data_IF_747060691121
#
_entry.id   IF_747060691121
#
_cell.length_a   1.000
_cell.length_b   1.000
_cell.length_c   1.000
_cell.angle_alpha   90.00
_cell.angle_beta   90.00
_cell.angle_gamma   90.00
#
_symmetry.space_group_name_H-M   'P 1'
#
loop_
_entity.id
_entity.type
_entity.pdbx_description
1 polymer ?
#
# COMPACT_ATOMS: atom_id res chain seq x y z
N UNK A 1 34.83 37.48 7.50
CA UNK A 1 33.13 37.32 7.61
C UNK A 1 32.76 36.01 6.92
N UNK A 2 32.49 35.10 7.05
CA UNK A 2 32.02 33.39 6.56
C UNK A 2 31.08 33.69 6.02
N UNK A 3 30.55 33.61 4.74
CA UNK A 3 29.18 33.83 4.15
C UNK A 3 28.45 32.06 4.22
N UNK A 4 29.07 31.11 4.59
CA UNK A 4 28.43 30.00 5.06
C UNK A 4 28.55 29.54 6.79
N UNK A 5 28.34 30.34 7.37
CA UNK A 5 27.75 30.43 8.56
C UNK A 5 26.24 30.54 8.79
N UNK A 6 25.85 31.02 7.71
CA UNK A 6 24.03 30.89 7.67
C UNK A 6 23.20 30.16 6.59
N UNK A 7 23.85 28.76 6.15
CA UNK A 7 22.57 28.74 5.65
C UNK A 7 22.58 27.01 6.57
N UNK A 8 21.62 26.57 7.56
CA UNK A 8 20.88 25.96 8.26
C UNK A 8 19.96 25.10 7.18
N UNK A 9 19.18 25.97 6.55
CA UNK A 9 18.57 25.09 5.30
C UNK A 9 18.89 24.01 4.51
N UNK A 10 20.33 24.16 4.06
CA UNK A 10 21.18 23.29 3.22
C UNK A 10 21.70 21.94 3.93
N UNK A 11 21.32 21.73 5.54
CA UNK A 11 21.24 20.76 6.13
C UNK A 11 20.09 19.95 5.87
N UNK A 12 18.74 20.82 5.64
CA UNK A 12 17.92 20.17 5.95
C UNK A 12 17.15 19.46 4.46
N UNK A 13 17.75 19.92 2.94
CA UNK A 13 18.04 19.72 1.76
C UNK A 13 18.84 18.01 1.98
N UNK A 14 19.92 17.99 2.41
CA UNK A 14 20.77 16.91 2.69
C UNK A 14 20.09 16.15 3.46
N UNK A 15 19.46 16.30 4.58
CA UNK A 15 18.58 15.33 5.32
C UNK A 15 17.07 14.93 4.42
N UNK A 16 17.24 14.78 3.16
CA UNK A 16 15.64 15.04 2.79
C UNK A 16 14.81 15.78 3.08
N UNK A 17 14.81 16.70 3.82
CA UNK A 17 13.46 17.23 4.56
C UNK A 17 13.45 18.56 3.69
N UNK A 18 12.99 18.52 2.38
CA UNK A 18 12.47 19.59 1.46
C UNK A 18 11.92 20.64 1.76
N UNK A 19 10.70 20.17 2.52
CA UNK A 19 9.89 20.75 3.10
C UNK A 19 10.11 22.01 4.06
N UNK A 20 11.66 21.93 4.67
CA UNK A 20 11.89 23.14 5.72
C UNK A 20 12.81 24.22 5.36
N UNK A 21 12.35 25.38 4.72
CA UNK A 21 13.10 25.90 4.05
C UNK A 21 13.68 26.65 5.33
N UNK A 22 13.40 26.84 6.93
CA UNK A 22 13.99 27.52 7.79
C UNK A 22 14.28 26.32 8.92
N UNK A 23 15.98 26.37 8.74
CA UNK A 23 16.60 26.23 9.90
C UNK A 23 15.90 25.66 11.24
N UNK A 24 14.92 26.53 11.52
CA UNK A 24 14.60 26.63 13.00
C UNK A 24 13.80 25.26 13.06
N UNK A 25 12.94 25.08 12.02
CA UNK A 25 12.31 23.51 11.94
C UNK A 25 12.70 22.59 11.71
N UNK A 26 14.09 22.54 11.23
CA UNK A 26 14.63 21.00 11.69
C UNK A 26 14.98 20.49 12.98
N UNK A 27 15.32 21.53 14.32
CA UNK A 27 15.08 21.08 15.72
C UNK A 27 13.98 21.07 16.03
N UNK A 28 12.94 21.18 15.38
CA UNK A 28 11.86 20.68 16.12
C UNK A 28 11.44 19.13 15.56
N UNK A 29 11.02 18.12 16.64
CA UNK A 29 10.80 16.83 15.89
C UNK A 29 8.88 17.13 15.66
N UNK A 30 8.97 16.34 14.23
CA UNK A 30 7.88 16.47 13.97
C UNK A 30 7.02 15.44 14.20
N UNK A 31 5.87 16.20 15.40
CA UNK A 31 5.11 14.97 16.45
C UNK A 31 4.25 15.07 14.99
N UNK A 32 3.81 14.35 14.24
CA UNK A 32 2.86 13.53 13.63
C UNK A 32 1.99 13.17 14.40
N UNK A 33 0.70 12.94 14.53
CA UNK A 33 -0.21 12.33 15.00
C UNK A 33 -0.02 10.84 14.86
N UNK A 34 -0.23 10.14 15.75
CA UNK A 34 0.63 8.62 15.61
C UNK A 34 -0.34 7.95 13.99
N UNK A 35 -1.54 8.33 14.27
CA UNK A 35 -2.46 7.80 12.89
C UNK A 35 -1.39 8.32 11.89
N UNK A 36 -0.86 9.33 11.34
CA UNK A 36 0.22 10.05 10.62
C UNK A 36 1.24 9.01 10.63
N UNK A 37 1.98 8.39 11.23
CA UNK A 37 3.22 7.56 11.74
C UNK A 37 3.08 6.57 11.34
N UNK A 38 1.69 5.82 11.16
CA UNK A 38 1.48 4.55 10.73
C UNK A 38 1.02 4.43 8.84
N UNK A 39 0.42 5.54 8.50
CA UNK A 39 0.32 5.52 7.32
C UNK A 39 1.99 6.14 6.41
N UNK A 40 2.43 7.06 7.19
CA UNK A 40 3.88 7.02 6.91
C UNK A 40 5.14 5.80 7.03
N UNK A 41 4.50 4.76 8.33
CA UNK A 41 5.77 3.47 8.27
C UNK A 41 4.71 2.69 7.56
N UNK A 42 3.82 2.51 6.91
CA UNK A 42 3.26 1.67 6.26
C UNK A 42 3.41 2.18 4.62
N UNK A 43 3.77 3.47 4.42
CA UNK A 43 4.17 4.42 3.42
C UNK A 43 5.85 4.05 3.56
N UNK A 44 6.64 4.40 4.26
CA UNK A 44 8.09 3.88 4.80
C UNK A 44 8.27 2.54 4.58
N UNK A 45 7.40 1.36 4.89
CA UNK A 45 7.85 -0.03 4.83
C UNK A 45 7.70 -0.26 3.09
N UNK A 46 7.05 0.10 3.05
CA UNK A 46 6.34 0.40 1.09
C UNK A 46 7.62 0.90 0.48
N UNK A 47 8.50 2.06 0.99
CA UNK A 47 9.43 2.87 0.72
C UNK A 47 10.80 2.64 0.58
N UNK A 48 11.08 1.84 2.10
CA UNK A 48 11.90 1.42 1.97
C UNK A 48 12.40 -0.28 1.46
N UNK A 49 11.39 -0.51 0.79
CA UNK A 49 11.34 -1.28 -0.36
C UNK A 49 11.89 -0.64 -1.74
N UNK A 50 11.15 0.59 -1.63
CA UNK A 50 11.71 1.34 -3.02
C UNK A 50 12.95 1.94 -2.97
N UNK A 51 13.83 1.69 -2.21
CA UNK A 51 15.08 2.70 -1.43
C UNK A 51 16.23 1.97 -1.83
N UNK A 52 16.13 1.01 -2.65
CA UNK A 52 17.71 0.09 -2.79
C UNK A 52 17.99 -0.22 -4.47
N UNK A 53 18.27 0.60 -5.04
CA UNK A 53 18.50 0.76 -6.32
C UNK A 53 20.04 -0.37 -6.29
N UNK A 54 19.96 -1.33 -6.82
CA UNK A 54 21.33 -2.32 -7.65
C UNK A 54 21.51 -1.92 -9.01
N UNK A 55 22.03 -1.47 -9.36
CA UNK A 55 22.88 -1.20 -10.75
C UNK A 55 22.76 -2.56 -11.52
N UNK A 56 22.30 -3.30 -12.51
CA UNK A 56 22.28 -4.11 -13.18
C UNK A 56 22.97 -4.25 -14.31
N UNK A 57 23.90 -4.18 -14.60
CA UNK A 57 24.43 -4.79 -15.86
C UNK A 57 24.06 -5.35 -16.56
N UNK A 58 23.00 -5.30 -17.45
CA UNK A 58 22.22 -6.46 -18.61
C UNK A 58 22.38 -5.74 -19.96
N UNK A 59 22.93 -4.88 -20.56
CA UNK A 59 22.90 -4.13 -21.68
C UNK A 59 23.24 -5.52 -23.11
N UNK A 60 22.21 -6.54 -24.12
CA UNK A 60 22.77 -7.26 -24.57
C UNK A 60 21.85 -8.15 -24.69
N UNK A 61 20.40 -8.26 -24.21
CA UNK A 61 19.42 -9.64 -24.42
C UNK A 61 18.09 -9.27 -24.66
N UNK A 62 17.97 -7.67 -24.68
CA UNK A 62 16.85 -7.08 -24.98
C UNK A 62 15.14 -7.34 -25.61
N UNK A 63 15.96 -8.57 -26.76
CA UNK A 63 14.61 -8.09 -27.54
C UNK A 63 13.95 -9.22 -27.18
N UNK A 64 14.67 -10.46 -27.11
CA UNK A 64 13.92 -11.82 -26.74
C UNK A 64 13.69 -11.98 -25.58
N UNK A 65 14.63 -10.95 -24.65
CA UNK A 65 13.83 -10.94 -22.95
C UNK A 65 12.39 -10.43 -23.41
N UNK A 66 11.96 -9.26 -24.00
CA UNK A 66 11.05 -8.35 -23.91
C UNK A 66 9.40 -9.40 -24.74
N UNK A 67 9.54 -10.27 -25.38
CA UNK A 67 8.77 -11.39 -25.93
C UNK A 67 8.36 -12.56 -24.81
N UNK A 68 9.36 -12.85 -24.02
CA UNK A 68 9.09 -13.68 -23.01
C UNK A 68 9.00 -12.90 -21.34
N UNK A 69 9.13 -11.93 -21.06
CA UNK A 69 8.48 -11.09 -20.90
C UNK A 69 6.78 -10.55 -21.01
N UNK A 70 6.95 -10.28 -21.98
CA UNK A 70 5.50 -10.03 -21.98
C UNK A 70 4.67 -11.29 -21.76
N UNK A 71 5.12 -12.56 -22.65
CA UNK A 71 3.93 -13.70 -22.11
C UNK A 71 3.72 -14.19 -20.57
N UNK A 72 5.27 -13.88 -19.56
CA UNK A 72 4.73 -14.19 -18.45
C UNK A 72 4.27 -13.23 -17.64
N UNK A 73 4.09 -11.81 -17.72
CA UNK A 73 3.16 -10.97 -17.43
C UNK A 73 1.84 -11.41 -17.55
N UNK A 74 1.60 -11.43 -18.83
CA UNK A 74 0.27 -12.23 -19.40
C UNK A 74 -0.13 -13.21 -18.62
N UNK A 75 0.87 -13.88 -18.59
CA UNK A 75 0.57 -15.79 -17.36
C UNK A 75 -0.40 -15.16 -16.14
N UNK A 76 0.55 -14.62 -15.81
CA UNK A 76 1.05 -14.39 -14.50
C UNK A 76 -0.36 -13.23 -14.01
N UNK A 77 -1.03 -12.40 -15.06
CA UNK A 77 -1.99 -11.31 -15.10
C UNK A 77 -3.45 -12.65 -15.06
N UNK A 78 -2.92 -13.80 -16.15
CA UNK A 78 -4.45 -14.13 -16.51
C UNK A 78 -4.77 -15.43 -15.43
N UNK A 79 -4.07 -15.60 -14.67
CA UNK A 79 -4.32 -16.36 -13.27
C UNK A 79 -5.13 -16.12 -12.78
N UNK A 80 -6.32 -17.12 -12.53
CA UNK A 80 -7.61 -17.19 -11.92
C UNK A 80 -7.27 -16.71 -10.14
N UNK A 81 -7.34 -15.50 -9.63
CA UNK A 81 -7.20 -14.67 -8.70
C UNK A 81 -8.36 -14.81 -7.76
N UNK A 82 -8.49 -14.86 -6.45
CA UNK A 82 -9.41 -14.46 -5.45
C UNK A 82 -8.68 -13.71 -4.76
N UNK A 83 -8.94 -12.16 -4.75
CA UNK A 83 -8.54 -11.54 -3.64
C UNK A 83 -8.69 -11.11 -2.15
N UNK A 84 -9.68 -12.48 -2.15
CA UNK A 84 -10.91 -12.49 -0.48
C UNK A 84 -10.09 -11.27 0.30
N UNK A 85 -10.74 -10.36 0.43
CA UNK A 85 -10.26 -8.99 0.89
C UNK A 85 -10.92 -9.11 2.46
N UNK A 86 -10.09 -9.03 3.71
CA UNK A 86 -10.27 -9.02 4.24
C UNK A 86 -11.57 -7.99 4.59
N UNK A 87 -12.79 -8.29 5.33
CA UNK A 87 -14.10 -7.17 5.49
C UNK A 87 -13.45 -6.29 7.09
N UNK A 88 -12.89 -5.47 6.90
CA UNK A 88 -12.40 -4.39 7.88
C UNK A 88 -13.78 -4.35 9.29
N UNK A 89 -14.74 -4.34 9.03
CA UNK A 89 -16.01 -3.86 10.42
C UNK A 89 -16.11 -5.36 11.11
N UNK A 90 -15.29 -6.67 10.41
CA UNK A 90 -15.69 -7.74 10.74
C UNK A 90 -14.64 -7.96 12.00
N UNK A 91 -13.49 -7.02 11.70
CA UNK A 91 -12.28 -7.53 12.23
C UNK A 91 -12.28 -6.43 13.11
N UNK A 92 -13.00 -5.08 13.42
CA UNK A 92 -12.66 -4.04 15.18
C UNK A 92 -12.67 -4.62 16.27
N UNK A 93 -13.43 -5.90 16.68
CA UNK A 93 -13.38 -6.34 17.99
C UNK A 93 -12.23 -7.26 18.03
N UNK A 94 -11.85 -8.00 16.78
CA UNK A 94 -10.39 -8.98 16.98
C UNK A 94 -9.69 -8.48 17.42
N UNK A 95 -8.82 -9.15 18.35
CA UNK A 95 -7.34 -9.02 18.47
C UNK A 95 -6.36 -9.21 17.43
N UNK A 96 -4.87 -9.28 17.29
CA UNK A 96 -4.25 -9.06 16.75
C UNK A 96 -3.63 -10.61 16.15
N UNK A 97 -3.77 -11.43 17.31
CA UNK A 97 -3.87 -13.02 17.09
C UNK A 97 -4.58 -13.65 16.73
N UNK A 98 -6.08 -12.67 16.87
CA UNK A 98 -7.30 -13.82 16.56
C UNK A 98 -7.12 -13.08 14.58
N UNK A 99 -6.74 -12.07 14.84
CA UNK A 99 -6.99 -11.83 13.21
C UNK A 99 -5.68 -12.80 12.13
N UNK A 100 -4.90 -12.43 12.94
CA UNK A 100 -3.63 -13.40 12.19
C UNK A 100 -4.12 -15.52 12.12
N UNK A 101 -4.66 -15.46 13.32
CA UNK A 101 -5.20 -16.93 13.23
C UNK A 101 -6.33 -17.34 12.35
N UNK A 102 -7.20 -16.29 12.16
CA UNK A 102 -8.25 -16.38 11.14
C UNK A 102 -8.19 -16.00 9.81
N UNK A 103 -7.14 -15.89 9.57
CA UNK A 103 -6.37 -15.40 7.72
C UNK A 103 -5.25 -17.09 7.56
N UNK A 104 -5.06 -17.65 8.65
CA UNK A 104 -4.28 -18.63 8.64
C UNK A 104 -4.97 -19.83 8.64
N UNK A 105 -6.15 -20.11 9.18
CA UNK A 105 -6.72 -21.26 9.43
C UNK A 105 -7.97 -21.28 7.93
N UNK A 106 -7.97 -20.04 7.43
CA UNK A 106 -8.67 -20.15 6.32
C UNK A 106 -7.79 -20.20 4.77
N UNK A 107 -6.56 -20.86 5.49
CA UNK A 107 -5.36 -21.42 4.35
C UNK A 107 -4.79 -20.29 3.81
N UNK A 108 -5.00 -19.14 4.12
CA UNK A 108 -3.82 -18.33 2.75
C UNK A 108 -2.66 -18.34 3.44
N UNK A 109 -2.06 -18.16 2.92
CA UNK A 109 -0.06 -18.14 3.09
C UNK A 109 -0.42 -16.46 3.04
N UNK A 110 0.23 -16.41 4.51
CA UNK A 110 0.31 -14.72 5.45
C UNK A 110 1.58 -14.62 5.29
N UNK A 111 2.14 -13.60 4.72
CA UNK A 111 3.97 -13.13 5.27
C UNK A 111 3.32 -12.27 6.24
N UNK A 112 3.91 -12.51 7.30
CA UNK A 112 4.05 -11.83 8.85
C UNK A 112 4.85 -11.03 8.72
N UNK A 113 4.74 -9.31 8.58
CA UNK A 113 6.00 -8.24 8.91
C UNK A 113 5.18 -7.56 10.25
N UNK A 114 4.87 -7.76 10.80
CA UNK A 114 4.80 -6.99 12.24
C UNK A 114 6.06 -6.69 12.69
N UNK A 115 6.45 -5.95 13.18
CA UNK A 115 7.50 -5.49 14.15
C UNK A 115 7.45 -5.76 15.79
N UNK A 116 8.30 -6.26 16.12
CA UNK A 116 8.07 -6.43 17.44
C UNK A 116 7.84 -4.89 18.56
N UNK A 117 7.00 -4.35 19.19
CA UNK A 117 6.84 -3.50 20.15
C UNK A 117 6.10 -2.43 19.38
N UNK A 118 5.50 -2.48 17.76
CA UNK A 118 4.97 -0.94 17.09
C UNK A 118 3.78 -1.04 17.80
N UNK A 119 2.70 -2.00 18.48
CA UNK A 119 1.56 -2.15 19.02
C UNK A 119 0.96 -1.93 17.56
N UNK A 120 1.04 -2.45 16.76
CA UNK A 120 0.46 -2.85 15.48
C UNK A 120 0.68 -4.12 14.62
N UNK A 121 0.04 -4.47 13.79
CA UNK A 121 -0.34 -5.81 13.15
C UNK A 121 -0.06 -5.57 11.14
N UNK A 122 1.23 -6.18 11.05
CA UNK A 122 1.61 -5.92 9.34
C UNK A 122 1.43 -7.40 8.98
N UNK A 123 0.33 -7.96 7.87
CA UNK A 123 0.56 -8.87 7.10
C UNK A 123 -0.03 -8.57 5.37
N UNK A 124 0.46 -9.33 5.23
CA UNK A 124 0.56 -9.89 3.74
C UNK A 124 0.03 -11.10 2.85
N UNK A 125 -1.61 -11.21 2.56
CA UNK A 125 -1.68 -12.16 1.79
C UNK A 125 -0.93 -12.32 0.45
N UNK A 126 -0.19 -13.71 0.37
CA UNK A 126 0.65 -13.63 -0.83
C UNK A 126 -0.29 -14.51 -1.64
N UNK A 127 -0.19 -14.68 -3.21
CA UNK A 127 -0.62 -15.31 -3.93
C UNK A 127 -0.19 -17.21 -4.09
N UNK A 128 -1.40 -17.93 -4.20
CA UNK A 128 -0.97 -19.08 -3.90
C UNK A 128 0.22 -19.82 -4.79
N UNK A 129 1.26 -19.31 -5.72
CA UNK A 129 2.10 -19.71 -6.19
C UNK A 129 3.59 -18.76 -5.91
N UNK A 130 3.50 -17.76 -4.49
CA UNK A 130 4.05 -17.50 -4.06
C UNK A 130 4.44 -17.55 -2.93
N UNK A 131 6.20 -18.50 -2.61
CA UNK A 131 6.21 -18.54 -1.29
C UNK A 131 6.47 -17.68 -0.21
N UNK A 132 6.75 -17.69 1.09
CA UNK A 132 6.78 -16.25 1.99
C UNK A 132 8.46 -16.18 1.93
N UNK A 133 9.42 -17.17 1.07
CA UNK A 133 11.20 -16.70 1.24
C UNK A 133 11.05 -15.88 -0.22
N UNK A 134 10.19 -16.42 -1.13
CA UNK A 134 10.18 -15.65 -2.36
C UNK A 134 9.40 -14.18 -2.33
N UNK A 135 8.33 -14.13 -1.76
CA UNK A 135 8.14 -12.43 -1.38
C UNK A 135 8.99 -11.98 -0.77
N UNK A 136 9.66 -12.54 0.80
CA UNK A 136 10.51 -11.68 1.39
C UNK A 136 11.59 -11.45 0.31
N UNK A 137 12.35 -12.32 -0.33
CA UNK A 137 13.33 -11.67 -1.38
C UNK A 137 13.27 -10.68 -2.23
N UNK A 138 11.58 -10.56 -2.75
CA UNK A 138 10.82 -9.60 -3.39
C UNK A 138 10.28 -8.12 -3.16
N UNK A 139 10.61 -8.53 -1.75
CA UNK A 139 10.35 -7.17 -1.14
C UNK A 139 11.23 -6.62 -0.74
N UNK A 140 12.20 -7.18 0.01
CA UNK A 140 13.70 -6.76 -0.04
C UNK A 140 14.48 -6.02 -1.11
N UNK A 141 14.18 -6.70 -2.73
CA UNK A 141 14.49 -5.57 -3.58
C UNK A 141 13.56 -4.44 -3.72
N UNK A 142 12.45 -4.13 -2.88
CA UNK A 142 11.60 -3.36 -3.73
C UNK A 142 10.72 -3.50 -5.11
N UNK A 143 9.47 -3.61 -4.29
CA UNK A 143 8.63 -3.80 -5.45
C UNK A 143 8.76 -3.01 -6.96
N UNK A 144 8.76 -1.79 -6.89
CA UNK A 144 10.06 -0.55 -8.18
C UNK A 144 10.89 -1.84 -9.07
N UNK A 145 11.74 -2.31 -8.08
CA UNK A 145 12.66 -2.76 -9.10
C UNK A 145 12.32 -4.25 -9.54
N UNK A 146 11.10 -4.42 -9.58
CA UNK A 146 10.83 -5.63 -9.79
C UNK A 146 10.65 -5.94 -11.57
N UNK A 147 10.87 -6.74 -12.13
CA UNK A 147 10.50 -6.74 -13.42
C UNK A 147 8.95 -6.91 -13.28
N UNK A 148 8.15 -6.74 -14.48
CA UNK A 148 6.80 -6.47 -14.60
C UNK A 148 6.05 -7.45 -14.39
N UNK A 149 6.93 -8.86 -14.92
CA UNK A 149 6.52 -10.45 -14.71
C UNK A 149 6.69 -10.95 -13.02
N UNK A 150 7.87 -10.49 -12.05
CA UNK A 150 7.44 -10.64 -10.72
C UNK A 150 6.63 -9.63 -9.77
N UNK A 151 6.61 -8.71 -10.74
CA UNK A 151 5.44 -7.66 -10.02
C UNK A 151 4.34 -8.38 -10.02
N UNK A 152 3.45 -9.01 -10.96
CA UNK A 152 2.23 -9.38 -11.94
C UNK A 152 2.75 -10.48 -11.05
N UNK A 153 3.10 -11.41 -10.35
CA UNK A 153 3.25 -12.41 -9.72
C UNK A 153 3.33 -12.11 -8.52
N UNK A 154 3.92 -11.12 -7.92
CA UNK A 154 3.60 -11.13 -6.26
C UNK A 154 2.56 -9.97 -6.10
N UNK A 155 1.78 -9.39 -6.99
CA UNK A 155 0.68 -8.57 -6.45
C UNK A 155 -0.58 -8.58 -7.28
N UNK A 156 -0.75 -9.70 -7.94
CA UNK A 156 -1.72 -10.24 -8.65
C UNK A 156 -2.45 -11.63 -7.65
N UNK A 157 -3.36 -10.90 -6.98
CA UNK A 157 -4.19 -11.76 -5.53
C UNK A 157 -3.98 -11.48 -4.48
N UNK A 158 -3.00 -11.00 -4.40
CA UNK A 158 -2.32 -10.40 -2.59
C UNK A 158 -2.77 -9.54 -2.60
N UNK A 159 -3.05 -8.82 -1.25
CA UNK A 159 -3.25 -7.77 -0.36
C UNK A 159 -2.56 -7.50 0.85
N UNK A 160 -2.08 -6.14 1.27
CA UNK A 160 -1.68 -6.48 2.58
C UNK A 160 -2.94 -5.61 3.48
N UNK A 161 -2.80 -6.04 5.04
CA UNK A 161 -3.46 -5.55 5.88
C UNK A 161 -2.57 -5.01 7.24
N UNK A 162 -2.74 -3.71 7.62
CA UNK A 162 -2.41 -2.76 8.49
C UNK A 162 -3.21 -2.40 9.90
N UNK A 163 -2.70 -2.85 10.86
CA UNK A 163 -3.60 -2.93 11.71
C UNK A 163 -2.57 -2.18 13.07
N UNK A 164 -3.67 -0.64 13.43
CA UNK A 164 -2.60 0.11 14.44
C UNK A 164 -3.79 0.33 15.39
N UNK A 165 -3.59 -0.10 17.01
CA UNK A 165 -4.67 0.57 17.78
C UNK A 165 -3.93 1.93 18.68
N UNK A 166 -2.91 2.50 18.53
CA UNK A 166 -1.64 2.97 19.37
C UNK A 166 -2.65 4.67 20.25
N UNK A 167 -3.53 5.05 18.89
CA UNK A 167 -4.09 6.57 19.23
C UNK A 167 -5.66 6.18 18.21
N UNK A 168 -6.02 4.87 18.91
CA UNK A 168 -7.52 4.85 18.18
C UNK A 168 -7.40 3.62 16.55
N UNK A 169 -8.46 3.17 16.60
CA UNK A 169 -8.35 2.17 15.78
C UNK A 169 -8.24 2.66 14.17
N UNK A 170 -7.14 1.80 13.50
CA UNK A 170 -6.86 2.07 12.31
C UNK A 170 -6.68 1.01 11.20
N UNK A 171 -7.71 0.37 10.87
CA UNK A 171 -7.21 -0.59 9.86
C UNK A 171 -6.90 -0.22 8.54
N UNK A 172 -5.75 -0.46 7.83
CA UNK A 172 -5.83 -0.18 6.20
C UNK A 172 -5.60 -1.42 5.12
N UNK A 173 -6.62 -1.42 4.43
CA UNK A 173 -5.86 -2.82 3.42
C UNK A 173 -5.21 -1.95 1.83
N UNK A 174 -5.15 -2.88 1.20
CA UNK A 174 -4.13 -2.47 -0.07
C UNK A 174 -3.87 -3.48 -1.11
N UNK A 175 -4.12 -3.00 -2.09
CA UNK A 175 -4.13 -4.67 -3.32
C UNK A 175 -4.10 -3.59 -4.36
N UNK A 176 -3.06 -4.18 -5.51
CA UNK A 176 -3.46 -4.00 -7.08
C UNK A 176 -4.51 -4.68 -7.79
N UNK A 177 -5.25 -4.21 -8.37
CA UNK A 177 -6.27 -4.03 -8.90
C UNK A 177 -5.88 -4.64 -10.50
N UNK A 178 -6.00 -5.51 -11.30
CA UNK A 178 -5.70 -5.73 -12.28
C UNK A 178 -7.25 -6.02 -13.37
N UNK A 179 -7.58 -5.93 -12.67
CA UNK A 179 -9.22 -6.09 -13.55
C UNK A 179 -10.24 -5.00 -13.70
N UNK A 180 -10.03 -4.02 -12.98
CA UNK A 180 -10.71 -2.60 -12.74
C UNK A 180 -10.24 -2.07 -14.56
N UNK A 181 -11.38 -1.66 -14.69
CA UNK A 181 -11.16 -0.80 -16.09
C UNK A 181 -10.65 0.94 -16.03
N UNK A 182 -11.10 1.78 -14.58
CA UNK A 182 -10.86 2.36 -14.36
C UNK A 182 -10.94 2.98 -12.71
N UNK A 183 -10.54 3.64 -12.19
CA UNK A 183 -9.86 3.70 -10.81
C UNK A 183 -11.31 3.77 -9.77
N UNK A 184 -12.05 4.69 -10.83
CA UNK A 184 -13.45 5.08 -9.92
C UNK A 184 -14.45 3.23 -10.01
N UNK A 185 -14.07 2.99 -11.04
CA UNK A 185 -14.99 1.21 -10.50
C UNK A 185 -13.64 0.45 -9.94
N UNK A 186 -12.49 0.62 -9.56
CA UNK A 186 -12.06 -0.40 -8.70
C UNK A 186 -12.61 0.30 -6.98
N UNK A 187 -12.91 1.75 -7.27
CA UNK A 187 -13.13 2.02 -5.71
C UNK A 187 -14.81 1.45 -5.18
N UNK A 188 -15.29 1.80 -6.59
CA UNK A 188 -16.99 1.40 -6.47
C UNK A 188 -16.90 -0.41 -5.96
N UNK A 189 -16.28 -1.08 -6.61
CA UNK A 189 -15.70 -2.57 -6.52
C UNK A 189 -15.32 -2.64 -4.75
N UNK A 190 -14.42 -2.12 -4.50
CA UNK A 190 -13.92 -2.29 -2.94
C UNK A 190 -14.85 -1.85 -1.82
N UNK A 191 -16.03 -0.63 -2.21
CA UNK A 191 -17.20 -0.17 -1.61
C UNK A 191 -17.94 -1.45 -1.10
N UNK A 192 -18.05 -1.84 -2.31
CA UNK A 192 -19.00 -3.51 -2.38
C UNK A 192 -18.59 -4.15 -1.89
N UNK A 193 -17.42 -4.69 -1.82
CA UNK A 193 -17.07 -5.89 -1.24
C UNK A 193 -16.47 -5.61 0.48
N UNK A 194 -16.50 -4.23 0.35
CA UNK A 194 -16.58 -3.78 2.33
C UNK A 194 -17.85 -4.22 2.86
N UNK A 195 -18.77 -3.88 2.15
CA UNK A 195 -20.36 -3.36 2.35
C UNK A 195 -20.51 -2.14 2.80
N UNK A 196 -20.14 -1.34 2.55
CA UNK A 196 -19.77 0.50 3.51
C UNK A 196 -21.46 0.93 3.13
N UNK A 197 -21.76 1.16 3.54
CA UNK A 197 -23.46 2.14 3.14
C UNK A 197 -22.74 3.30 2.74
N UNK A 198 -23.73 3.33 1.58
CA UNK A 198 -23.10 4.62 0.31
C UNK A 198 -24.51 5.78 1.09
N UNK A 199 -24.62 5.30 1.87
CA UNK A 199 -25.98 6.52 2.29
C UNK A 199 -25.26 7.58 3.09
N UNK A 200 -23.93 7.26 3.97
CA UNK A 200 -23.63 8.06 4.63
C UNK A 200 -22.15 8.43 4.13
N UNK A 201 -22.33 9.01 3.04
CA UNK A 201 -21.61 9.63 2.53
C UNK A 201 -20.73 11.18 3.30
N UNK A 202 -19.23 10.84 2.91
CA UNK A 202 -18.77 12.40 3.15
C UNK A 202 -18.67 13.62 1.72
N UNK A 203 -18.81 12.70 0.70
CA UNK A 203 -18.80 13.23 -0.58
C UNK A 203 -20.09 12.88 -1.27
N UNK A 204 -20.41 13.76 -2.41
CA UNK A 204 -21.31 13.19 -3.30
C UNK A 204 -20.52 12.51 -4.57
N UNK A 205 -20.19 11.08 -4.11
CA UNK A 205 -19.43 10.20 -5.04
C UNK A 205 -17.68 10.35 -5.06
N UNK A 206 -17.20 9.77 -6.24
CA UNK A 206 -15.45 10.11 -6.09
C UNK A 206 -15.27 11.37 -6.31
N UNK A 207 -14.00 11.22 -5.36
CA UNK A 207 -13.64 12.59 -5.30
C UNK A 207 -11.74 12.64 -5.79
N UNK A 208 -11.28 14.10 -5.63
CA UNK A 208 -9.81 13.77 -6.39
C UNK A 208 -9.38 14.06 -4.79
N UNK A 209 -8.19 13.88 -4.25
CA UNK A 209 -7.18 14.68 -3.68
C UNK A 209 -6.19 15.44 -3.95
N UNK A 210 -5.40 16.01 -3.49
CA UNK A 210 -4.34 17.06 -3.45
C UNK A 210 -3.48 16.56 -4.25
N UNK A 211 -3.15 15.32 -4.00
CA UNK A 211 -2.55 14.57 -4.64
C UNK A 211 -2.38 13.77 -6.26
N UNK A 212 -4.05 13.50 -6.15
CA UNK A 212 -4.16 13.21 -7.45
C UNK A 212 -4.87 11.57 -6.98
N UNK A 213 -4.86 11.60 -6.15
CA UNK A 213 -5.88 9.73 -6.09
C UNK A 213 -7.31 10.63 -6.08
N UNK A 214 -7.97 9.31 -6.74
CA UNK A 214 -9.79 9.50 -6.28
C UNK A 214 -9.77 8.55 -4.96
N UNK A 215 -10.75 9.25 -4.60
CA UNK A 215 -10.93 8.40 -3.54
C UNK A 215 -12.87 8.93 -3.18
N UNK A 216 -13.47 7.64 -2.45
CA UNK A 216 -14.87 8.23 -1.72
C UNK A 216 -14.90 7.72 0.07
N UNK A 217 -15.78 8.38 0.53
CA UNK A 217 -15.54 7.96 2.06
C UNK A 217 -16.90 8.80 2.23
N UNK A 218 -16.88 7.94 3.77
CA UNK A 218 -18.17 7.84 4.59
C UNK A 218 -18.17 7.45 5.91
N UNK A 219 -19.24 7.33 6.67
CA UNK A 219 -19.24 6.84 7.88
C UNK A 219 -19.82 5.07 8.07
N UNK A 220 -19.67 4.44 9.17
CA UNK A 220 -20.24 3.12 9.42
C UNK A 220 -20.45 3.21 11.12
N UNK A 221 -21.57 2.71 11.64
CA UNK A 221 -21.88 2.42 12.89
C UNK A 221 -21.31 0.84 13.03
N UNK A 222 -20.93 0.77 13.45
CA UNK A 222 -20.56 -0.96 13.87
C UNK A 222 -20.67 -0.73 15.51
N UNK A 223 -21.66 -1.26 16.36
CA UNK A 223 -22.48 -1.58 17.44
C UNK A 223 -22.07 -0.65 18.58
N UNK A 224 -22.60 0.45 17.70
CA UNK A 224 -22.97 1.70 18.37
C UNK A 224 -21.80 2.45 18.31
N UNK A 225 -20.38 2.40 17.91
CA UNK A 225 -19.48 2.87 17.39
C UNK A 225 -19.77 3.80 15.79
N UNK A 226 -19.51 5.09 15.82
CA UNK A 226 -19.04 5.66 14.46
C UNK A 226 -17.77 5.49 13.78
N UNK A 227 -17.33 4.65 12.37
CA UNK A 227 -16.08 4.32 12.45
C UNK A 227 -16.57 5.48 10.81
N UNK A 228 -15.25 5.89 10.51
CA UNK A 228 -14.77 6.66 9.37
C UNK A 228 -14.48 5.74 8.37
N UNK A 229 -14.55 5.82 6.96
CA UNK A 229 -13.86 4.89 5.91
C UNK A 229 -14.06 5.88 5.00
N UNK A 230 -13.12 5.10 3.91
CA UNK A 230 -11.80 5.76 3.01
C UNK A 230 -11.54 4.66 2.11
N UNK A 231 -12.10 4.68 0.26
CA UNK A 231 -11.83 4.25 -0.10
C UNK A 231 -11.02 4.80 -1.36
N UNK A 232 -9.62 4.69 -1.54
CA UNK A 232 -8.92 5.55 -2.85
C UNK A 232 -8.21 4.68 -3.66
N UNK A 233 -8.13 5.14 -5.06
CA UNK A 233 -7.57 4.70 -5.71
C UNK A 233 -6.44 5.44 -6.72
N UNK A 234 -5.14 5.04 -6.88
CA UNK A 234 -4.48 5.45 -8.23
C UNK A 234 -3.94 4.71 -9.09
N UNK A 235 -3.31 5.40 -10.00
CA UNK A 235 -2.65 4.04 -10.82
C UNK A 235 -1.66 3.87 -10.67
N UNK A 236 -1.77 2.15 -11.00
CA UNK A 236 -0.22 1.32 -10.24
C UNK A 236 0.60 1.88 -10.75
N UNK A 237 0.86 2.59 -12.48
CA UNK A 237 2.24 2.93 -12.96
C UNK A 237 2.68 4.39 -11.66
N UNK A 238 1.72 5.35 -11.46
CA UNK A 238 2.00 6.13 -10.46
C UNK A 238 2.51 5.84 -9.26
N UNK A 239 2.17 4.41 -8.59
CA UNK A 239 2.54 3.89 -7.29
C UNK A 239 3.96 3.39 -7.37
N UNK A 240 4.26 2.67 -8.45
CA UNK A 240 5.52 1.74 -9.11
C UNK A 240 5.95 2.16 -10.54
N UNK A 241 6.77 2.94 -11.20
CA UNK A 241 7.61 3.13 -12.45
C UNK A 241 7.96 1.46 -12.40
N UNK A 242 7.14 0.78 -12.93
CA UNK A 242 6.90 -0.99 -13.31
C UNK A 242 6.85 -0.90 -14.76
N UNK A 243 7.56 -0.87 -15.93
CA UNK A 243 7.32 -0.59 -17.20
C UNK A 243 6.72 -2.18 -17.62
N UNK A 244 5.73 -2.10 -18.11
CA UNK A 244 4.99 -3.54 -18.86
C UNK A 244 3.91 -4.15 -18.21
N UNK A 245 3.76 -3.32 -17.30
CA UNK A 245 2.59 -3.63 -16.41
C UNK A 245 1.26 -2.61 -17.44
N UNK A 246 -0.24 -3.44 -16.95
CA UNK A 246 -1.59 -2.38 -17.59
C UNK A 246 -1.67 -1.35 -17.20
N UNK A 247 -1.49 -0.30 -18.38
CA UNK A 247 -1.73 1.26 -17.87
C UNK A 247 -3.15 1.40 -16.87
N UNK A 248 -4.13 0.62 -17.06
CA UNK A 248 -5.63 0.27 -16.57
C UNK A 248 -4.97 0.00 -15.05
N UNK A 249 -4.43 -1.17 -14.31
CA UNK A 249 -4.17 -1.26 -13.20
C UNK A 249 -4.30 -0.14 -12.20
N UNK A 250 -4.65 -0.65 -11.12
CA UNK A 250 -5.14 0.43 -9.94
C UNK A 250 -4.40 -0.54 -8.75
N UNK A 251 -3.94 0.62 -7.83
CA UNK A 251 -3.76 0.31 -6.52
C UNK A 251 -4.75 1.00 -5.93
N UNK A 252 -5.68 0.37 -4.82
CA UNK A 252 -6.46 0.70 -4.25
C UNK A 252 -5.87 -0.03 -2.57
N UNK A 253 -6.55 1.34 -1.80
CA UNK A 253 -6.18 1.37 -0.49
C UNK A 253 -7.92 1.65 0.35
N UNK A 254 -8.57 0.59 1.32
CA UNK A 254 -9.11 0.82 2.22
C UNK A 254 -8.75 0.83 3.79
N UNK A 255 -9.32 2.38 3.80
CA UNK A 255 -9.13 2.46 5.20
C UNK A 255 -10.62 2.99 6.12
N UNK A 256 -10.25 2.25 7.46
CA UNK A 256 -11.02 2.07 8.63
C UNK A 256 -10.89 2.89 9.69
N UNK A 257 -11.24 3.69 10.15
CA UNK A 257 -10.91 4.43 11.67
C UNK A 257 -11.41 5.13 11.88
N UNK A 258 -11.70 4.96 13.89
CA UNK A 258 -12.29 4.83 15.46
C UNK A 258 -12.10 6.64 15.37
#
# INVERSE_FOLDING_TARGET
MSFFQNHPTDYSVEQGHIRYMDGSRLSRPITMPRSQQIVAAVFVVIAMFIGFRLASDAIGAVSASNEQNQASVEENLSRAVTYDLPVLTQLVDLDDQTILDTFTNAGYTIYNQTTEGTGGLDLVKLPADVTVADAAAMYAKGVSSLSASNAALLLNGSWSLSVDRNDGLNFSVKYADFSASTLEAAIESAIVSEGFDQTNLSSNGVDTDEVGNKFQSGTVDIDGTTYTWRVSATALSDKYDIKGLPDTAAYVGIRLTA
#
